data_IF_152844097705
#
_entry.id   IF_152844097705
#
_cell.length_a   1.000
_cell.length_b   1.000
_cell.length_c   1.000
_cell.angle_alpha   90.00
_cell.angle_beta   90.00
_cell.angle_gamma   90.00
#
_symmetry.space_group_name_H-M   'P 1'
#
loop_
_entity.id
_entity.type
_entity.pdbx_description
1 polymer ?
#
# COMPACT_ATOMS: atom_id res chain seq x y z
N UNK A 1 -27.35 13.10 2.59
CA UNK A 1 -26.24 13.11 3.38
C UNK A 1 -26.59 11.02 4.00
N UNK A 2 -25.36 10.40 3.66
CA UNK A 2 -25.52 8.92 4.12
C UNK A 2 -25.04 9.10 5.66
N UNK A 3 -25.76 8.29 6.85
CA UNK A 3 -25.43 7.55 7.58
C UNK A 3 -24.93 6.51 7.70
N UNK A 4 -23.65 6.30 8.00
CA UNK A 4 -22.78 5.00 7.89
C UNK A 4 -23.24 4.40 9.13
N UNK A 5 -23.58 4.45 10.07
CA UNK A 5 -23.90 4.26 11.97
C UNK A 5 -24.15 2.67 11.12
N UNK A 6 -23.56 1.59 12.00
CA UNK A 6 -24.09 0.53 12.37
C UNK A 6 -24.52 -0.23 13.62
N UNK A 7 -24.61 -1.24 14.13
CA UNK A 7 -24.79 -1.70 15.26
C UNK A 7 -23.54 -1.35 16.06
N UNK A 8 -22.11 -1.70 15.16
CA UNK A 8 -20.92 -2.14 15.90
C UNK A 8 -20.33 -0.66 15.24
N UNK A 9 -20.74 0.16 14.16
CA UNK A 9 -20.23 1.27 13.87
C UNK A 9 -20.87 3.19 14.47
N UNK A 10 -20.17 3.23 14.75
CA UNK A 10 -20.93 4.09 15.80
C UNK A 10 -20.11 5.48 15.51
N UNK A 11 -19.39 6.11 14.64
CA UNK A 11 -18.87 7.75 14.10
C UNK A 11 -19.29 7.49 12.69
N UNK A 12 -19.61 8.84 12.34
CA UNK A 12 -19.57 9.08 10.92
C UNK A 12 -18.98 9.71 10.71
N UNK A 13 -17.50 10.52 10.87
CA UNK A 13 -16.28 10.73 10.88
C UNK A 13 -15.56 9.71 9.88
N UNK A 14 -15.78 9.99 8.57
CA UNK A 14 -15.00 9.12 7.47
C UNK A 14 -13.67 9.53 7.60
N UNK A 15 -12.70 8.79 6.92
CA UNK A 15 -11.11 8.82 6.64
C UNK A 15 -11.04 8.56 5.32
N UNK A 16 -11.66 7.96 4.74
CA UNK A 16 -11.48 7.44 3.05
C UNK A 16 -12.76 6.54 2.51
N UNK A 17 -13.00 6.79 1.20
CA UNK A 17 -14.14 6.27 0.53
C UNK A 17 -13.58 5.58 -0.67
N UNK A 18 -14.05 4.55 -1.16
CA UNK A 18 -13.47 3.76 -2.41
C UNK A 18 -14.63 3.58 -3.06
N UNK A 19 -15.03 3.33 -3.74
CA UNK A 19 -16.05 3.00 -5.10
C UNK A 19 -15.62 1.72 -5.59
N UNK A 20 -15.76 0.02 -5.46
CA UNK A 20 -15.85 -0.54 -5.89
C UNK A 20 -16.05 -0.84 -7.69
N UNK A 21 -15.68 -2.21 -8.82
CA UNK A 21 -16.19 -2.66 -9.90
C UNK A 21 -17.92 -2.77 -9.94
N UNK A 22 -18.27 -2.97 -8.90
CA UNK A 22 -19.72 -3.40 -8.55
C UNK A 22 -20.86 -2.00 -8.43
N UNK A 23 -19.74 -0.97 -8.25
CA UNK A 23 -21.02 0.63 -7.65
C UNK A 23 -20.70 0.66 -6.10
N UNK A 24 -20.47 -0.87 -5.26
CA UNK A 24 -20.38 -1.04 -4.20
C UNK A 24 -19.38 0.25 -3.24
N UNK A 25 -20.00 0.84 -1.96
CA UNK A 25 -18.92 2.08 -1.65
C UNK A 25 -18.32 1.29 0.11
N UNK A 26 -16.93 1.28 -0.14
CA UNK A 26 -15.97 0.84 1.32
C UNK A 26 -16.14 2.36 1.92
N UNK A 27 -15.93 2.11 2.94
CA UNK A 27 -15.90 3.43 3.74
C UNK A 27 -14.78 3.06 5.34
N UNK A 28 -13.86 3.66 5.24
CA UNK A 28 -12.91 3.78 6.54
C UNK A 28 -13.96 5.30 7.54
N UNK A 29 -13.87 4.50 8.47
CA UNK A 29 -14.30 5.80 10.03
C UNK A 29 -13.06 5.74 10.76
N UNK A 30 -13.32 6.75 11.56
CA UNK A 30 -12.43 6.77 12.92
C UNK A 30 -12.82 5.37 13.42
N UNK A 31 -13.61 4.98 13.84
CA UNK A 31 -13.74 3.53 14.26
C UNK A 31 -13.51 2.19 13.59
N UNK A 32 -12.51 1.05 14.26
CA UNK A 32 -11.94 0.06 13.48
C UNK A 32 -12.84 -0.46 12.59
N UNK A 33 -11.96 -1.62 11.53
CA UNK A 33 -12.63 -2.18 10.86
C UNK A 33 -12.86 -1.30 9.40
N UNK A 34 -14.03 -1.63 8.56
CA UNK A 34 -14.16 -1.15 7.73
C UNK A 34 -16.02 -1.34 7.31
N UNK A 35 -16.86 0.34 6.24
CA UNK A 35 -17.79 -0.36 6.15
C UNK A 35 -18.36 -0.47 5.00
N UNK A 36 -18.89 -1.86 4.25
CA UNK A 36 -19.58 -2.04 3.53
C UNK A 36 -21.32 -1.30 3.12
N UNK A 37 -21.01 -0.35 1.84
CA UNK A 37 -22.33 -0.44 1.56
C UNK A 37 -22.82 -0.07 0.23
N UNK A 38 -23.81 -1.31 0.41
CA UNK A 38 -24.51 -1.50 -1.30
C UNK A 38 -25.70 -0.71 -1.28
N UNK A 39 -25.37 0.23 -2.82
CA UNK A 39 -25.93 1.23 -3.10
C UNK A 39 -27.40 1.27 -3.58
N UNK A 40 -27.17 -0.11 -4.19
CA UNK A 40 -28.26 -0.68 -4.90
C UNK A 40 -29.69 -1.14 -3.57
N UNK A 41 -29.01 -2.28 -2.52
CA UNK A 41 -30.07 -2.75 -1.78
C UNK A 41 -29.87 -1.88 -0.66
N UNK A 42 -29.14 -0.87 -0.67
CA UNK A 42 -28.97 0.48 0.79
C UNK A 42 -28.50 -0.79 1.90
N UNK A 43 -28.46 -1.91 1.68
CA UNK A 43 -27.43 -2.55 3.07
C UNK A 43 -26.06 -1.93 3.52
N UNK A 44 -25.66 -2.40 4.79
CA UNK A 44 -24.91 -1.59 5.36
C UNK A 44 -24.09 -2.77 6.49
N UNK A 45 -22.93 -3.34 5.90
CA UNK A 45 -22.19 -4.01 6.78
C UNK A 45 -20.89 -3.87 7.65
N UNK A 46 -20.74 -4.10 8.88
CA UNK A 46 -19.39 -3.58 9.23
C UNK A 46 -18.50 -4.69 9.73
N UNK A 47 -17.42 -4.92 8.94
CA UNK A 47 -16.89 -5.80 8.47
C UNK A 47 -15.14 -5.46 9.44
N UNK A 48 -14.78 -6.39 9.98
CA UNK A 48 -13.98 -6.68 10.99
C UNK A 48 -12.30 -7.75 10.56
N UNK A 49 -11.02 -7.65 10.45
CA UNK A 49 -10.34 -8.58 10.33
C UNK A 49 -10.84 -9.67 12.15
N UNK A 50 -10.64 -10.76 12.18
CA UNK A 50 -10.38 -11.53 13.06
C UNK A 50 -9.71 -11.23 13.84
N UNK A 51 -10.12 -11.00 14.97
CA UNK A 51 -9.08 -10.73 16.09
C UNK A 51 -7.59 -11.03 16.65
N UNK A 52 -7.71 -12.65 16.61
CA UNK A 52 -6.79 -13.55 16.67
C UNK A 52 -5.35 -13.01 15.36
N UNK A 53 -6.05 -12.76 14.63
CA UNK A 53 -4.89 -12.36 13.79
C UNK A 53 -4.26 -11.01 13.36
N UNK A 54 -4.98 -9.84 14.35
CA UNK A 54 -4.81 -8.69 14.68
C UNK A 54 -2.74 -8.49 15.29
N UNK A 55 -2.16 -8.10 14.21
CA UNK A 55 -1.17 -7.35 14.83
C UNK A 55 -1.20 -6.33 15.25
N UNK A 56 -0.92 -6.00 16.78
CA UNK A 56 -0.97 -4.59 17.19
C UNK A 56 0.59 -4.47 16.92
N UNK A 57 0.48 -2.98 15.89
CA UNK A 57 1.32 -2.43 15.85
C UNK A 57 1.30 -0.82 16.22
N UNK A 58 2.55 -0.57 17.11
CA UNK A 58 2.65 0.63 18.00
C UNK A 58 2.40 2.26 17.17
N UNK A 59 2.49 1.40 15.71
CA UNK A 59 2.06 2.69 14.97
C UNK A 59 1.47 2.13 13.85
N UNK A 60 -0.14 3.43 13.63
CA UNK A 60 -1.23 3.83 12.78
C UNK A 60 -0.41 3.29 11.51
N UNK A 61 -0.76 2.31 10.69
CA UNK A 61 -0.57 2.31 9.27
C UNK A 61 -1.61 3.51 8.62
N UNK A 62 -1.76 3.65 7.50
CA UNK A 62 -2.58 4.22 6.38
C UNK A 62 -3.46 3.13 6.10
N UNK A 63 -4.67 3.95 6.30
CA UNK A 63 -5.78 2.95 5.87
C UNK A 63 -5.87 2.82 4.17
N UNK A 64 -5.75 1.79 3.39
CA UNK A 64 -5.62 1.88 2.00
C UNK A 64 -6.39 0.81 1.59
N UNK A 65 -7.15 0.87 0.33
CA UNK A 65 -8.50 0.21 -0.12
C UNK A 65 -8.19 0.62 -1.54
N UNK A 66 -7.88 -0.96 -2.18
CA UNK A 66 -8.10 -0.68 -3.99
C UNK A 66 -8.25 -1.95 -4.37
N UNK A 67 -9.05 -2.53 -6.06
CA UNK A 67 -9.08 -3.03 -6.79
C UNK A 67 -7.64 -3.86 -7.54
N UNK A 68 -7.18 -4.66 -7.39
CA UNK A 68 -6.28 -5.71 -8.31
C UNK A 68 -6.93 -5.83 -10.18
N UNK A 69 -6.10 -6.48 -10.77
CA UNK A 69 -6.37 -6.38 -12.26
C UNK A 69 -7.62 -7.52 -12.45
N UNK A 70 -8.03 -8.21 -11.22
CA UNK A 70 -9.07 -9.36 -11.43
C UNK A 70 -10.09 -9.01 -10.51
N UNK A 71 -9.95 -7.49 -10.11
CA UNK A 71 -11.20 -7.28 -9.26
C UNK A 71 -11.25 -7.62 -8.13
N UNK A 72 -10.39 -8.60 -7.00
CA UNK A 72 -10.52 -8.38 -6.06
C UNK A 72 -10.10 -7.67 -5.14
N UNK A 73 -11.18 -7.28 -4.04
CA UNK A 73 -10.59 -5.92 -3.17
C UNK A 73 -9.85 -6.11 -2.15
N UNK A 74 -8.88 -5.54 -1.95
CA UNK A 74 -7.82 -5.24 -0.81
C UNK A 74 -7.96 -3.99 -0.22
N UNK A 75 -7.46 -4.62 1.57
CA UNK A 75 -7.63 -3.25 2.11
C UNK A 75 -6.39 -3.79 3.18
N UNK A 76 -6.08 -2.42 3.53
CA UNK A 76 -5.26 -2.40 4.71
C UNK A 76 -6.30 -1.50 5.81
N UNK A 77 -7.02 -2.02 6.90
CA UNK A 77 -7.47 -0.98 7.92
C UNK A 77 -6.35 -0.50 9.06
N UNK A 78 -7.01 0.07 9.60
CA UNK A 78 -6.29 0.71 11.11
C UNK A 78 -5.48 -0.01 11.39
N UNK A 79 -5.82 -1.19 12.29
CA UNK A 79 -5.75 -2.14 13.38
C UNK A 79 -6.05 -3.27 12.64
N UNK A 80 -4.90 -4.36 12.49
CA UNK A 80 -5.15 -5.35 11.69
C UNK A 80 -4.01 -5.97 10.31
N UNK A 81 -3.86 -6.79 9.52
CA UNK A 81 -3.09 -6.97 8.72
C UNK A 81 -3.72 -6.41 7.10
N UNK A 82 -3.31 -6.31 6.27
CA UNK A 82 -3.34 -6.27 5.02
C UNK A 82 -4.06 -8.01 4.68
N UNK A 83 -5.23 -7.37 4.12
CA UNK A 83 -6.32 -8.56 3.67
C UNK A 83 -7.04 -8.41 2.01
N UNK A 84 -7.82 -9.42 1.94
CA UNK A 84 -8.41 -9.29 1.05
C UNK A 84 -10.10 -9.09 1.28
N UNK A 85 -11.09 -8.91 0.63
CA UNK A 85 -12.54 -9.32 0.86
C UNK A 85 -12.36 -10.76 -0.08
N UNK A 86 -13.06 -12.31 0.81
CA UNK A 86 -13.75 -12.64 0.31
C UNK A 86 -15.36 -12.00 -0.40
N UNK A 87 -15.44 -11.80 -1.59
CA UNK A 87 -17.33 -11.90 -1.83
C UNK A 87 -17.57 -12.82 -1.96
N UNK A 88 -17.66 -13.96 -1.63
CA UNK A 88 -18.64 -15.13 -1.39
C UNK A 88 -18.84 -15.45 -0.12
N UNK A 89 -17.93 -15.36 0.46
CA UNK A 89 -18.27 -15.61 1.94
C UNK A 89 -18.31 -14.22 2.80
N UNK A 90 -18.13 -13.14 2.23
CA UNK A 90 -18.52 -12.08 2.45
C UNK A 90 -17.55 -11.38 4.17
N UNK A 91 -16.32 -11.75 4.11
CA UNK A 91 -15.41 -11.68 5.18
C UNK A 91 -14.20 -11.04 4.59
N UNK A 92 -13.19 -10.47 5.70
CA UNK A 92 -11.83 -10.15 5.36
C UNK A 92 -11.11 -11.23 5.85
N UNK A 93 -10.48 -11.90 4.82
CA UNK A 93 -9.19 -13.02 4.96
C UNK A 93 -8.30 -12.28 5.06
N UNK A 94 -7.23 -12.07 6.34
CA UNK A 94 -5.62 -11.64 6.49
C UNK A 94 -5.03 -12.30 5.77
N UNK A 95 -4.00 -11.50 4.61
CA UNK A 95 -2.57 -12.14 4.65
C UNK A 95 -1.95 -11.78 5.67
N UNK A 96 -1.17 -13.35 6.78
CA UNK A 96 -0.57 -13.17 7.44
C UNK A 96 0.86 -12.98 7.21
N UNK A 97 1.87 -11.70 7.74
CA UNK A 97 3.35 -11.74 7.96
C UNK A 97 3.97 -12.87 8.23
N UNK A 98 4.78 -13.43 7.59
CA UNK A 98 5.88 -14.35 8.28
C UNK A 98 7.07 -13.90 8.23
N UNK A 99 8.20 -13.03 9.04
CA UNK A 99 9.21 -13.11 8.73
C UNK A 99 10.11 -13.46 8.96
N UNK A 100 9.81 -14.68 8.83
CA UNK A 100 10.82 -15.92 8.33
C UNK A 100 10.33 -16.55 6.63
N UNK A 101 9.32 -16.14 6.49
CA UNK A 101 9.33 -16.15 4.95
C UNK A 101 10.12 -15.14 3.97
N UNK A 102 10.54 -15.54 3.02
CA UNK A 102 11.20 -14.27 2.07
C UNK A 102 9.98 -13.77 1.10
N UNK A 103 9.27 -14.63 1.17
CA UNK A 103 7.92 -14.90 0.08
C UNK A 103 6.68 -13.74 0.61
N UNK A 104 6.68 -13.69 2.25
CA UNK A 104 5.37 -12.95 2.57
C UNK A 104 5.64 -11.63 3.17
N UNK A 105 4.19 -10.81 3.04
CA UNK A 105 4.47 -9.63 3.33
C UNK A 105 5.39 -9.15 4.33
N UNK A 106 6.87 -8.35 4.82
CA UNK A 106 7.53 -8.49 5.45
C UNK A 106 6.65 -7.17 6.63
N UNK A 107 6.77 -5.90 6.06
CA UNK A 107 6.02 -4.72 6.64
C UNK A 107 4.74 -4.53 7.12
N UNK A 108 4.18 -5.15 7.96
CA UNK A 108 2.48 -3.92 8.28
C UNK A 108 2.32 -2.78 8.34
N UNK A 109 3.42 -2.25 8.42
CA UNK A 109 3.41 -0.97 8.42
C UNK A 109 3.77 -0.29 6.73
N UNK A 110 2.85 -0.08 6.01
CA UNK A 110 1.98 0.53 4.93
C UNK A 110 1.95 2.19 5.06
N UNK A 111 2.58 2.74 4.02
CA UNK A 111 2.75 4.30 4.14
C UNK A 111 1.77 4.32 2.55
N UNK A 112 2.27 3.77 1.65
CA UNK A 112 1.19 4.55 0.11
C UNK A 112 1.24 2.92 -0.46
N UNK A 113 0.83 3.14 -1.42
CA UNK A 113 0.69 1.80 -2.36
C UNK A 113 0.40 2.83 -4.22
N UNK A 114 1.36 1.64 -5.17
CA UNK A 114 0.98 2.06 -6.90
C UNK A 114 0.87 0.47 -7.40
N UNK A 115 -0.29 0.66 -8.43
CA UNK A 115 -0.56 -0.64 -9.41
C UNK A 115 0.58 -0.33 -10.46
N UNK A 116 1.50 -1.16 -10.85
CA UNK A 116 2.27 -1.51 -12.13
C UNK A 116 1.43 -1.39 -13.21
N UNK A 117 1.98 -1.68 -14.46
CA UNK A 117 1.10 -1.75 -15.62
C UNK A 117 0.67 -3.38 -15.65
N UNK A 118 1.46 -4.67 -15.11
CA UNK A 118 1.02 -5.88 -14.92
C UNK A 118 -0.06 -6.12 -13.60
N UNK A 119 -0.59 -5.09 -12.71
CA UNK A 119 -1.58 -5.12 -11.89
C UNK A 119 -0.51 -5.67 -10.56
N UNK A 120 0.74 -5.88 -10.61
CA UNK A 120 0.86 -5.89 -9.79
C UNK A 120 0.88 -4.75 -8.78
N UNK A 121 1.11 -4.99 -6.88
CA UNK A 121 0.86 -3.89 -6.38
C UNK A 121 2.16 -3.88 -5.43
N UNK A 122 2.90 -2.27 -5.14
CA UNK A 122 4.38 -1.82 -4.76
C UNK A 122 3.68 -0.94 -3.34
N UNK A 123 3.91 -1.46 -2.58
CA UNK A 123 3.70 -0.72 -1.05
C UNK A 123 5.13 -0.16 -0.77
N UNK A 124 5.08 1.04 -0.14
CA UNK A 124 6.13 1.81 0.84
C UNK A 124 5.56 1.47 1.92
N UNK A 125 6.99 0.65 2.85
CA UNK A 125 6.72 0.45 3.87
C UNK A 125 7.61 0.58 4.67
N UNK A 126 7.37 1.04 5.97
CA UNK A 126 8.87 1.47 7.18
C UNK A 126 10.07 0.74 7.20
N UNK A 127 10.28 -0.48 5.98
CA UNK A 127 11.51 -1.29 5.93
C UNK A 127 11.70 -1.75 4.50
N UNK A 128 11.25 -0.53 3.83
CA UNK A 128 11.88 -0.88 2.47
C UNK A 128 10.38 -0.64 1.07
N UNK A 129 10.50 -1.46 0.21
CA UNK A 129 9.75 -1.36 -1.20
C UNK A 129 9.27 -2.73 -0.71
N UNK A 130 7.97 -3.21 -0.93
CA UNK A 130 7.40 -4.21 -1.14
C UNK A 130 6.54 -4.38 -2.25
N UNK A 131 6.68 -5.79 -3.23
CA UNK A 131 6.23 -5.88 -4.41
C UNK A 131 5.25 -7.02 -4.21
N UNK A 132 3.55 -6.93 -4.22
CA UNK A 132 2.64 -8.13 -4.32
C UNK A 132 2.44 -8.25 -5.50
N UNK A 133 2.67 -9.80 -6.04
CA UNK A 133 2.58 -10.43 -7.52
C UNK A 133 1.08 -11.15 -7.17
N UNK A 134 0.21 -10.78 -8.09
CA UNK A 134 -0.76 -11.23 -7.88
C UNK A 134 -1.29 -12.65 -8.64
N UNK A 135 -0.35 -12.69 -10.01
CA UNK A 135 -0.03 -13.87 -10.40
C UNK A 135 1.22 -14.21 -11.35
N UNK A 136 1.85 -15.17 -10.88
CA UNK A 136 1.32 -16.44 -9.89
C UNK A 136 1.81 -15.72 -8.29
N UNK A 137 1.07 -16.00 -7.48
CA UNK A 137 1.21 -15.67 -6.14
C UNK A 137 2.85 -15.39 -5.54
N UNK A 138 3.46 -14.78 -5.76
CA UNK A 138 4.70 -14.26 -5.28
C UNK A 138 4.84 -12.91 -4.70
N UNK A 139 5.19 -12.91 -3.67
CA UNK A 139 5.75 -11.50 -3.14
C UNK A 139 7.21 -11.38 -3.32
N UNK A 140 7.96 -10.54 -3.57
CA UNK A 140 8.92 -9.42 -4.03
C UNK A 140 9.24 -9.07 -3.11
N UNK A 141 10.48 -8.82 -2.39
CA UNK A 141 10.88 -7.80 -1.10
C UNK A 141 12.18 -7.05 -2.02
N UNK A 142 12.05 -6.29 -2.17
CA UNK A 142 13.40 -5.13 -2.07
C UNK A 142 13.69 -4.64 -1.26
N UNK A 143 15.04 -5.02 -0.83
CA UNK A 143 15.69 -4.28 0.63
C UNK A 143 16.25 -2.66 -0.46
N UNK A 144 15.45 -1.86 0.01
CA UNK A 144 15.93 -0.09 0.46
C UNK A 144 17.06 -0.68 1.55
N UNK A 145 17.79 0.56 1.82
CA UNK A 145 18.24 1.11 3.41
C UNK A 145 17.68 0.79 4.19
N UNK A 146 18.30 -0.60 5.20
CA UNK A 146 17.54 -1.18 6.22
C UNK A 146 17.63 0.18 7.60
N UNK A 147 17.84 1.30 7.10
CA UNK A 147 17.89 2.31 8.56
C UNK A 147 17.16 3.21 7.86
N UNK A 148 15.93 2.90 6.54
CA UNK A 148 15.88 4.57 6.29
C UNK A 148 14.33 4.25 5.92
N UNK A 149 13.16 4.90 6.53
CA UNK A 149 12.21 4.98 5.77
C UNK A 149 11.82 5.27 4.91
N UNK A 150 11.09 4.31 3.84
CA UNK A 150 10.80 4.73 2.25
C UNK A 150 9.60 5.70 2.64
N UNK A 151 9.85 7.22 2.12
CA UNK A 151 8.56 7.90 1.81
C UNK A 151 7.95 8.21 0.48
N UNK A 152 8.31 8.15 -0.91
CA UNK A 152 7.81 8.02 -2.12
C UNK A 152 8.53 7.04 -2.97
N UNK A 153 7.83 6.81 -3.93
CA UNK A 153 8.46 5.86 -5.01
C UNK A 153 7.56 6.21 -6.05
N UNK A 154 8.27 5.60 -7.22
CA UNK A 154 7.90 6.00 -8.59
C UNK A 154 8.53 4.78 -9.45
N UNK A 155 7.68 4.06 -10.15
CA UNK A 155 8.11 3.20 -11.72
C UNK A 155 8.03 3.96 -12.91
N UNK A 156 8.90 4.41 -13.49
CA UNK A 156 9.11 5.01 -14.42
C UNK A 156 8.90 4.49 -15.62
N UNK A 157 8.72 4.89 -16.99
CA UNK A 157 7.78 4.64 -17.96
C UNK A 157 9.39 3.57 -18.53
N UNK A 158 10.47 3.77 -18.15
CA UNK A 158 11.55 2.84 -18.49
C UNK A 158 11.90 1.75 -17.63
N UNK A 159 10.58 1.71 -16.53
CA UNK A 159 10.45 0.41 -15.61
C UNK A 159 11.49 0.89 -14.58
N UNK A 160 12.30 1.52 -13.96
CA UNK A 160 12.79 2.03 -13.11
C UNK A 160 12.14 2.13 -12.32
N UNK A 161 12.93 1.75 -11.03
CA UNK A 161 11.76 1.57 -9.37
C UNK A 161 12.95 2.95 -8.88
N UNK A 162 12.49 4.15 -8.68
CA UNK A 162 13.12 5.31 -8.03
C UNK A 162 11.90 5.60 -6.31
N UNK A 163 12.99 5.40 -5.57
CA UNK A 163 12.48 5.55 -3.95
C UNK A 163 13.20 6.33 -3.23
N UNK A 164 12.38 7.23 -2.81
CA UNK A 164 12.63 8.42 -1.59
C UNK A 164 12.65 8.31 -0.46
N UNK A 165 13.74 8.27 0.60
CA UNK A 165 14.38 7.55 2.13
C UNK A 165 13.80 8.86 2.75
N UNK A 166 13.98 8.46 4.16
CA UNK A 166 13.72 9.49 5.18
C UNK A 166 15.27 10.02 5.15
N UNK A 167 16.37 9.24 4.92
CA UNK A 167 17.71 9.67 5.22
C UNK A 167 17.94 10.65 3.60
N UNK A 168 17.28 11.05 3.12
CA UNK A 168 17.12 12.23 2.49
C UNK A 168 17.74 11.76 0.95
N UNK A 169 17.75 10.61 0.48
CA UNK A 169 18.62 10.23 -1.19
C UNK A 169 17.65 9.29 -2.04
N UNK A 170 17.28 9.32 -3.08
CA UNK A 170 16.80 8.87 -4.23
C UNK A 170 17.52 7.58 -4.42
N UNK A 171 17.14 6.27 -4.65
CA UNK A 171 17.36 4.97 -4.64
C UNK A 171 17.31 4.85 -6.26
N UNK A 172 17.47 4.36 -7.37
CA UNK A 172 17.04 4.05 -8.69
C UNK A 172 17.75 2.71 -8.86
N UNK A 173 16.15 1.94 -9.10
CA UNK A 173 16.29 0.20 -9.03
C UNK A 173 15.94 -0.43 -10.81
N UNK A 174 17.14 -1.13 -11.02
CA UNK A 174 16.43 -1.96 -12.51
C UNK A 174 15.33 -2.46 -12.50
N UNK A 175 14.67 -3.03 -13.39
CA UNK A 175 13.52 -4.00 -14.14
C UNK A 175 13.28 -5.11 -13.17
N UNK A 176 14.90 -5.37 -12.98
CA UNK A 176 15.02 -7.18 -12.19
C UNK A 176 15.54 -6.73 -10.97
N UNK A 177 15.03 -5.49 -10.68
CA UNK A 177 15.30 -5.19 -9.07
C UNK A 177 16.96 -4.74 -8.54
N UNK A 178 17.86 -4.88 -9.25
CA UNK A 178 19.25 -4.55 -9.48
C UNK A 178 19.58 -3.14 -9.30
N UNK A 179 20.09 -2.55 -7.84
CA UNK A 179 20.48 -0.84 -7.67
C UNK A 179 21.52 -0.77 -8.59
N UNK A 180 20.86 0.26 -9.64
CA UNK A 180 21.29 1.26 -10.67
C UNK A 180 22.39 2.18 -10.03
N UNK A 181 21.53 3.12 -9.03
CA UNK A 181 22.41 3.85 -8.31
C UNK A 181 21.77 4.91 -7.57
N UNK A 182 22.48 6.25 -7.05
CA UNK A 182 21.34 7.31 -6.44
C UNK A 182 21.47 8.29 -7.43
N UNK A 183 20.33 9.37 -7.08
CA UNK A 183 20.12 10.57 -7.91
C UNK A 183 21.31 11.69 -7.02
N UNK A 184 21.87 12.27 -7.98
CA UNK A 184 22.76 13.14 -8.02
C UNK A 184 22.25 14.42 -7.84
N UNK A 185 22.55 15.65 -6.72
CA UNK A 185 21.69 16.99 -7.07
C UNK A 185 22.00 17.60 -8.26
N UNK A 186 22.82 17.41 -8.97
CA UNK A 186 22.91 17.74 -10.11
C UNK A 186 21.94 16.57 -11.66
N UNK A 187 20.98 16.11 -10.84
CA UNK A 187 20.04 15.07 -11.57
C UNK A 187 20.85 13.88 -12.31
N UNK A 188 21.74 13.55 -11.92
CA UNK A 188 22.76 12.49 -12.27
C UNK A 188 22.34 11.31 -11.92
N UNK A 189 22.55 10.17 -12.58
CA UNK A 189 22.91 8.39 -11.41
C UNK A 189 24.15 8.19 -10.91
N UNK A 190 24.45 8.25 -9.51
CA UNK A 190 26.07 7.68 -9.46
C UNK A 190 26.01 6.76 -8.47
N UNK A 191 26.75 6.27 -8.12
CA UNK A 191 27.19 5.08 -6.95
C UNK A 191 26.90 5.37 -5.88
N UNK A 192 27.69 6.89 -5.94
CA UNK A 192 27.75 6.93 -4.67
C UNK A 192 26.17 7.65 -3.66
N UNK A 193 26.14 7.12 -2.24
CA UNK A 193 25.03 8.24 -1.78
C UNK A 193 24.86 9.60 -1.52
N UNK A 194 23.91 10.44 -1.96
CA UNK A 194 24.22 11.79 -1.53
C UNK A 194 22.80 12.28 -0.96
N UNK A 195 23.00 12.77 -0.14
CA UNK A 195 21.40 13.36 0.40
C UNK A 195 20.83 14.67 -0.02
N UNK A 196 19.82 14.62 0.11
CA UNK A 196 18.93 16.43 -0.22
C UNK A 196 18.94 17.26 0.83
N UNK A 197 19.02 18.18 0.72
CA UNK A 197 19.07 19.11 2.13
C UNK A 197 17.58 19.01 3.10
N UNK A 198 16.44 18.82 2.15
CA UNK A 198 14.93 18.56 2.38
C UNK A 198 14.85 16.78 2.24
N UNK A 199 13.82 16.49 3.07
CA UNK A 199 13.09 15.63 2.89
C UNK A 199 12.26 15.34 1.54
N UNK A 200 12.30 14.39 0.62
CA UNK A 200 11.56 13.80 -0.42
C UNK A 200 10.28 13.15 -0.24
N UNK A 201 8.91 13.83 -0.80
CA UNK A 201 8.12 13.36 0.01
C UNK A 201 6.86 12.57 -0.92
N UNK A 202 7.55 13.06 -2.38
CA UNK A 202 6.77 12.42 -3.53
C UNK A 202 7.99 12.56 -5.04
N UNK A 203 7.63 11.30 -5.62
CA UNK A 203 8.29 11.80 -7.19
C UNK A 203 7.15 11.13 -8.46
N UNK A 204 7.70 12.15 -9.48
CA UNK A 204 6.28 11.97 -10.41
C UNK A 204 7.46 12.07 -11.81
N UNK A 205 6.42 11.24 -12.30
CA UNK A 205 7.56 11.61 -13.70
C UNK A 205 5.98 12.43 -14.69
N UNK A 206 6.78 13.28 -15.47
CA UNK A 206 6.25 13.96 -16.35
C UNK A 206 5.65 13.33 -18.09
N UNK A 207 5.13 14.23 -18.72
CA UNK A 207 4.68 13.67 -19.79
C UNK A 207 6.05 13.72 -21.27
N UNK A 208 6.82 14.23 -20.97
CA UNK A 208 7.85 14.37 -21.39
C UNK A 208 9.27 13.31 -21.18
N UNK A 209 8.71 12.29 -19.76
CA UNK A 209 9.84 11.47 -18.80
C UNK A 209 10.93 11.86 -17.92
N UNK A 210 10.49 13.48 -17.87
CA UNK A 210 11.27 13.82 -16.63
C UNK A 210 11.00 13.52 -15.26
N UNK A 211 11.83 13.08 -14.34
CA UNK A 211 11.12 12.92 -12.76
C UNK A 211 11.55 14.18 -12.18
#
# INVERSE_FOLDING_TARGET
QIDIRTATQTSNDVESVYQDHLGDIWIFSKDPGIVHLNLVTNEKEHLFTPKDEIIKHGRKSRKLIFEDNAKNLWLLPTEGNFCYYDRKERTLKPLLTDINNPKSIFSPLVRSYTLDNQGNCWFATARGVEKLCFFPQSYQFNLTDYEAETRAFLQDSNKRLWTASKSNYIQIFAPDGNLVGYLSKQGNIIKEKQSFYNGVYSILEDKDGNI
#
